data_IF_469995553132
#
_entry.id   IF_469995553132
#
_cell.length_a   1.000
_cell.length_b   1.000
_cell.length_c   1.000
_cell.angle_alpha   90.00
_cell.angle_beta   90.00
_cell.angle_gamma   90.00
#
_symmetry.space_group_name_H-M   'P 1'
#
loop_
_entity.id
_entity.type
_entity.pdbx_description
1 polymer ?
#
# COMPACT_ATOMS: atom_id res chain seq x y z
N UNK A 1 -17.45 4.28 24.30
CA UNK A 1 -16.28 4.88 25.21
C UNK A 1 -16.39 5.61 26.35
N UNK A 2 -17.65 6.16 26.71
CA UNK A 2 -18.10 6.70 27.97
C UNK A 2 -17.52 5.94 29.06
N UNK A 3 -17.71 4.60 29.29
CA UNK A 3 -17.07 4.22 30.30
C UNK A 3 -15.77 4.45 31.00
N UNK A 4 -14.88 5.05 29.70
CA UNK A 4 -13.39 4.94 30.24
C UNK A 4 -13.42 6.66 30.45
N UNK A 5 -13.84 7.49 30.45
CA UNK A 5 -14.12 8.75 30.26
C UNK A 5 -12.64 9.59 29.09
N UNK A 6 -13.27 8.58 27.80
CA UNK A 6 -12.01 9.15 26.87
C UNK A 6 -12.91 9.80 25.60
N UNK A 7 -12.25 10.93 25.53
CA UNK A 7 -12.69 11.75 24.44
C UNK A 7 -11.45 11.47 22.98
N UNK A 8 -12.30 11.38 21.61
CA UNK A 8 -11.56 11.23 20.74
C UNK A 8 -11.43 11.85 19.43
N UNK A 9 -10.76 12.66 19.50
CA UNK A 9 -10.44 13.50 18.37
C UNK A 9 -9.73 13.06 16.99
N UNK A 10 -10.19 13.08 15.88
CA UNK A 10 -9.52 12.71 14.45
C UNK A 10 -9.06 13.75 13.74
N UNK A 11 -8.10 13.65 13.07
CA UNK A 11 -7.36 14.68 12.70
C UNK A 11 -6.82 14.20 11.11
N UNK A 12 -7.86 14.34 9.61
CA UNK A 12 -7.18 13.74 8.44
C UNK A 12 -6.03 14.80 7.64
N UNK A 13 -5.61 14.33 7.07
CA UNK A 13 -4.26 14.73 5.97
C UNK A 13 -4.51 13.67 4.90
N UNK A 14 -4.16 14.07 3.98
CA UNK A 14 -3.58 14.35 2.71
C UNK A 14 -2.44 13.55 2.48
N UNK A 15 -2.54 11.92 2.21
CA UNK A 15 -1.03 11.13 2.22
C UNK A 15 0.46 11.62 1.46
N UNK A 16 -0.03 12.24 0.03
CA UNK A 16 0.41 13.02 -1.03
C UNK A 16 0.91 14.32 -0.26
N UNK A 17 0.55 14.93 0.41
CA UNK A 17 0.81 16.84 1.10
C UNK A 17 1.31 16.48 2.02
N UNK A 18 2.76 17.29 2.09
CA UNK A 18 3.71 17.18 3.26
C UNK A 18 2.96 18.39 3.96
N UNK A 19 2.29 19.46 3.58
CA UNK A 19 1.71 20.61 4.00
C UNK A 19 0.18 20.23 4.92
N UNK A 20 -0.56 19.09 4.54
CA UNK A 20 -1.45 18.56 4.53
C UNK A 20 -1.34 17.94 6.27
N UNK A 21 -0.14 17.46 6.03
CA UNK A 21 0.74 16.60 7.10
C UNK A 21 0.93 17.15 8.32
N UNK A 22 1.56 17.89 7.71
CA UNK A 22 2.33 19.56 8.81
C UNK A 22 0.87 20.16 9.66
N UNK A 23 0.15 20.25 9.14
CA UNK A 23 -1.24 21.28 9.85
C UNK A 23 -2.12 20.50 10.42
N UNK A 24 -2.16 18.80 10.20
CA UNK A 24 -2.59 18.25 11.16
C UNK A 24 -2.36 17.57 12.46
N UNK A 25 -0.57 17.94 12.44
CA UNK A 25 0.69 17.34 12.97
C UNK A 25 0.82 18.43 14.34
N UNK A 26 0.25 19.46 13.71
CA UNK A 26 0.53 20.87 14.76
C UNK A 26 -1.05 21.33 15.33
N UNK A 27 -1.93 20.85 14.58
CA UNK A 27 -3.47 20.31 15.23
C UNK A 27 -3.11 19.80 17.08
N UNK A 28 -3.15 18.71 16.49
CA UNK A 28 -2.72 17.33 17.41
C UNK A 28 -1.76 18.19 18.31
N UNK A 29 -0.43 18.49 18.44
CA UNK A 29 0.54 19.56 19.02
C UNK A 29 -0.07 20.47 20.04
N UNK A 30 -0.96 21.17 19.09
CA UNK A 30 -1.51 22.22 20.35
C UNK A 30 -2.43 21.55 21.36
N UNK A 31 -3.48 20.05 20.71
CA UNK A 31 -4.00 20.22 21.83
C UNK A 31 -3.50 19.26 23.32
N UNK A 32 -1.93 18.98 23.23
CA UNK A 32 -1.40 18.24 24.33
C UNK A 32 -2.39 17.19 24.30
N UNK A 33 -2.84 16.18 23.73
CA UNK A 33 -3.29 14.77 24.09
C UNK A 33 -2.67 14.04 24.88
N UNK A 34 -3.28 13.10 25.65
CA UNK A 34 -2.71 12.18 26.57
C UNK A 34 -2.18 11.10 25.78
N UNK A 35 -2.52 10.78 24.67
CA UNK A 35 -1.87 9.59 24.01
C UNK A 35 -2.42 9.97 21.97
N UNK A 36 -1.59 9.46 20.67
CA UNK A 36 -1.71 9.45 20.06
C UNK A 36 -1.56 8.64 18.72
N UNK A 37 -2.83 7.76 17.64
CA UNK A 37 -2.97 7.05 17.24
C UNK A 37 -2.15 7.46 15.76
N UNK A 38 -1.59 6.98 15.23
CA UNK A 38 -0.69 7.60 14.20
C UNK A 38 -0.84 6.96 12.56
N UNK A 39 -1.65 6.78 11.55
CA UNK A 39 -1.49 6.29 10.47
C UNK A 39 -0.08 6.46 9.69
N UNK A 40 0.90 6.39 9.53
CA UNK A 40 1.92 6.80 8.95
C UNK A 40 1.81 6.27 7.64
N UNK A 41 2.14 6.97 6.83
CA UNK A 41 2.17 6.93 5.44
C UNK A 41 3.73 7.45 4.52
N UNK A 42 4.44 7.82 5.30
CA UNK A 42 5.56 8.66 4.81
C UNK A 42 6.42 8.72 5.85
N UNK A 43 7.52 7.77 5.80
CA UNK A 43 8.42 7.89 6.82
C UNK A 43 9.15 9.26 7.29
N UNK A 44 9.82 10.04 6.07
CA UNK A 44 10.23 11.29 6.53
C UNK A 44 9.23 12.25 7.25
N UNK A 45 7.92 12.21 6.87
CA UNK A 45 7.19 13.37 7.58
C UNK A 45 6.81 12.70 9.20
N UNK A 46 6.42 11.49 8.80
CA UNK A 46 6.29 11.23 10.46
C UNK A 46 7.45 10.91 11.51
N UNK A 47 8.15 10.94 11.20
CA UNK A 47 9.50 10.95 12.13
C UNK A 47 9.52 12.57 12.69
N UNK A 48 9.07 13.32 12.09
CA UNK A 48 9.05 14.62 12.40
C UNK A 48 8.21 15.06 13.60
N UNK A 49 7.05 14.66 13.03
CA UNK A 49 5.89 14.77 14.02
C UNK A 49 6.28 13.56 15.67
N UNK A 50 6.72 12.56 15.29
CA UNK A 50 6.76 11.77 16.33
C UNK A 50 8.36 11.81 17.54
N UNK A 51 9.02 12.72 16.47
CA UNK A 51 10.20 13.12 17.58
C UNK A 51 9.76 14.74 18.51
N UNK A 52 8.83 15.29 18.15
CA UNK A 52 8.11 16.12 18.92
C UNK A 52 7.15 15.62 19.82
N UNK A 53 6.52 14.02 19.55
CA UNK A 53 5.47 13.73 20.51
C UNK A 53 6.53 13.15 21.82
N UNK A 54 7.57 12.87 21.30
CA UNK A 54 8.75 12.45 22.27
C UNK A 54 9.24 13.07 23.32
N UNK A 55 9.03 14.15 22.80
CA UNK A 55 9.60 15.23 23.05
C UNK A 55 8.76 16.23 24.19
N UNK A 56 7.38 15.73 23.80
CA UNK A 56 6.27 16.51 24.95
C UNK A 56 5.71 15.06 25.62
N UNK A 57 6.77 13.93 25.88
CA UNK A 57 6.14 12.87 27.02
C UNK A 57 4.85 12.60 26.67
N UNK A 58 4.44 12.66 25.00
CA UNK A 58 2.97 12.08 24.61
C UNK A 58 3.48 10.53 24.17
N UNK A 59 2.80 10.09 24.97
CA UNK A 59 2.79 8.23 23.99
C UNK A 59 1.94 8.20 22.70
N UNK A 60 2.28 7.28 22.04
CA UNK A 60 1.91 7.11 20.69
C UNK A 60 2.36 5.79 20.10
N UNK A 61 1.11 5.33 19.46
CA UNK A 61 1.04 3.98 18.54
C UNK A 61 0.60 4.28 17.15
N UNK A 62 1.23 3.17 16.37
CA UNK A 62 1.03 3.35 14.55
C UNK A 62 -0.25 2.30 14.69
N UNK A 63 -1.10 2.52 13.70
CA UNK A 63 -2.03 1.58 13.30
C UNK A 63 -1.60 2.12 11.79
N UNK A 64 -2.24 0.43 11.44
CA UNK A 64 -2.01 0.47 9.64
C UNK A 64 -0.89 0.02 9.43
N UNK A 65 0.39 0.97 8.91
CA UNK A 65 1.62 0.76 8.85
C UNK A 65 2.19 1.17 9.73
N UNK A 66 3.68 0.65 9.67
CA UNK A 66 4.72 0.60 10.15
C UNK A 66 5.82 1.08 10.08
N UNK A 67 6.93 2.04 10.75
CA UNK A 67 8.02 2.73 9.87
C UNK A 67 9.11 2.46 11.20
N UNK A 68 10.70 2.13 10.03
CA UNK A 68 11.19 1.36 10.91
C UNK A 68 12.21 3.10 11.29
N UNK A 69 12.77 1.96 12.62
CA UNK A 69 14.14 3.10 13.07
C UNK A 69 13.01 4.49 13.99
N UNK A 70 11.68 4.67 14.21
CA UNK A 70 11.06 5.20 14.74
C UNK A 70 9.90 4.49 15.68
N UNK A 71 10.81 4.11 16.40
CA UNK A 71 9.71 2.71 17.72
C UNK A 71 8.41 3.66 18.18
N UNK A 72 7.13 2.98 18.23
CA UNK A 72 6.13 3.32 19.08
C UNK A 72 5.69 2.54 19.91
N UNK A 73 4.88 2.93 21.06
CA UNK A 73 4.90 2.36 22.06
C UNK A 73 3.89 1.16 21.85
N UNK A 74 3.63 1.24 21.08
CA UNK A 74 2.79 -0.29 20.06
C UNK A 74 2.33 0.06 18.41
N UNK A 75 2.32 -1.41 17.61
CA UNK A 75 1.76 -1.11 16.42
C UNK A 75 1.03 -2.05 16.58
N UNK A 76 -0.23 -2.35 15.66
CA UNK A 76 -1.56 -2.52 15.35
C UNK A 76 -1.84 -2.51 13.47
N UNK A 77 -1.57 -3.25 13.09
CA UNK A 77 -1.52 -3.73 11.47
C UNK A 77 -1.48 -5.48 11.47
N UNK A 78 -1.52 -5.08 10.15
CA UNK A 78 -1.19 -6.60 8.95
C UNK A 78 0.08 -6.30 9.23
N UNK A 79 1.04 -7.69 9.07
CA UNK A 79 2.37 -8.51 8.59
C UNK A 79 1.98 -8.44 7.14
N UNK A 80 2.30 -7.38 6.50
CA UNK A 80 2.26 -6.92 5.32
C UNK A 80 3.40 -8.05 4.11
N UNK A 81 4.35 -8.08 4.87
CA UNK A 81 5.43 -8.72 4.23
C UNK A 81 4.79 -10.61 3.83
N UNK A 82 4.20 -10.90 4.95
CA UNK A 82 3.48 -12.40 5.29
C UNK A 82 2.51 -12.54 4.05
N UNK A 83 1.67 -11.38 4.39
CA UNK A 83 0.29 -11.00 3.05
C UNK A 83 0.92 -11.28 1.60
N UNK A 84 2.15 -10.09 1.69
CA UNK A 84 2.28 -10.57 0.34
C UNK A 84 2.98 -12.26 -0.23
N UNK A 85 3.86 -12.66 0.67
CA UNK A 85 4.00 -13.62 0.55
C UNK A 85 2.87 -14.88 0.08
N UNK A 86 1.90 -15.08 1.20
CA UNK A 86 0.39 -15.73 0.75
C UNK A 86 -0.03 -14.95 -0.18
N UNK A 87 -0.38 -14.05 -0.72
CA UNK A 87 -1.06 -13.25 -1.93
C UNK A 87 -0.36 -14.06 -3.09
N UNK A 88 1.13 -13.72 -2.96
CA UNK A 88 1.69 -14.67 -4.35
C UNK A 88 1.77 -16.64 -4.69
N UNK A 89 0.88 -16.99 -3.24
CA UNK A 89 0.79 -18.45 -3.68
C UNK A 89 -0.35 -18.21 -3.48
N UNK A 90 -1.56 -17.42 -3.35
CA UNK A 90 -3.10 -17.80 -3.92
C UNK A 90 -2.86 -17.32 -5.23
N UNK A 91 -2.32 -16.54 -5.87
CA UNK A 91 -2.12 -15.90 -7.90
C UNK A 91 -1.66 -17.48 -7.78
N UNK A 92 -0.62 -17.95 -7.95
CA UNK A 92 -0.48 -18.92 -8.05
C UNK A 92 -1.27 -20.30 -8.24
N UNK A 93 -2.00 -20.49 -7.46
CA UNK A 93 -2.87 -21.59 -7.41
C UNK A 93 -3.34 -21.53 -8.03
N UNK A 94 -3.98 -19.93 -8.84
CA UNK A 94 -5.06 -19.72 -10.31
C UNK A 94 -4.43 -19.64 -11.28
N UNK A 95 -2.82 -19.70 -11.30
CA UNK A 95 -2.17 -19.49 -12.61
C UNK A 95 -1.55 -20.76 -13.00
N UNK A 96 -1.91 -21.49 -12.47
CA UNK A 96 -1.63 -22.48 -12.72
C UNK A 96 0.23 -23.02 -13.35
N UNK A 97 0.25 -23.30 -14.48
CA UNK A 97 1.37 -22.97 -15.04
C UNK A 97 1.84 -22.16 -15.84
N UNK A 98 1.52 -21.09 -16.11
CA UNK A 98 1.35 -19.55 -16.19
C UNK A 98 2.48 -19.38 -15.71
N UNK A 99 3.61 -18.69 -16.95
CA UNK A 99 5.02 -18.40 -16.53
C UNK A 99 5.40 -16.88 -16.96
N UNK A 100 3.95 -16.19 -16.85
CA UNK A 100 4.34 -14.83 -16.82
C UNK A 100 3.22 -14.25 -15.66
N UNK A 101 3.18 -13.09 -14.92
CA UNK A 101 2.93 -12.77 -14.10
C UNK A 101 3.28 -10.80 -13.89
N UNK A 102 2.17 -9.95 -13.79
CA UNK A 102 2.24 -9.01 -14.10
C UNK A 102 2.06 -7.94 -12.38
N UNK A 103 2.70 -7.20 -11.82
CA UNK A 103 2.41 -6.30 -11.17
C UNK A 103 2.33 -4.85 -11.12
N UNK A 104 1.02 -4.70 -10.57
CA UNK A 104 0.55 -3.39 -11.25
C UNK A 104 0.69 -2.74 -9.83
N UNK A 105 1.43 -1.23 -10.02
CA UNK A 105 1.92 -0.93 -9.34
C UNK A 105 0.55 0.69 -9.53
N UNK A 106 0.51 1.40 -8.17
CA UNK A 106 -0.03 2.72 -8.49
C UNK A 106 1.07 3.57 -7.75
N UNK A 107 1.41 4.55 -8.27
CA UNK A 107 2.56 5.20 -8.25
C UNK A 107 1.74 6.98 -7.97
N UNK A 108 2.64 7.87 -7.27
CA UNK A 108 2.17 9.41 -7.57
C UNK A 108 3.35 9.93 -7.17
N UNK A 109 3.89 10.62 -8.24
CA UNK A 109 5.01 11.47 -8.47
C UNK A 109 6.63 10.13 -8.21
N UNK A 110 6.66 9.11 -8.83
CA UNK A 110 7.56 8.07 -8.64
C UNK A 110 7.72 7.59 -7.13
N UNK A 111 6.34 8.18 -5.93
CA UNK A 111 6.29 7.28 -4.84
C UNK A 111 5.09 6.19 -4.53
N UNK A 112 5.70 4.81 -4.02
CA UNK A 112 4.49 3.70 -3.94
C UNK A 112 4.09 4.79 -2.99
N UNK A 113 2.78 4.36 -2.71
CA UNK A 113 2.01 5.78 -1.39
C UNK A 113 2.12 4.89 -0.29
N UNK A 114 2.54 3.85 0.30
CA UNK A 114 2.60 3.17 1.63
C UNK A 114 3.98 2.24 1.91
N UNK A 115 4.75 2.03 2.61
CA UNK A 115 5.51 1.35 3.37
C UNK A 115 4.97 -0.45 3.20
N UNK A 116 3.35 -0.26 3.26
CA UNK A 116 2.89 -1.57 2.70
C UNK A 116 2.97 -2.33 1.84
N UNK A 117 2.70 -1.44 0.43
CA UNK A 117 2.91 -2.34 -0.52
C UNK A 117 4.31 -3.03 -0.86
N UNK A 118 5.32 -1.96 -0.58
CA UNK A 118 6.17 -2.05 -0.54
C UNK A 118 7.14 -3.46 -0.41
N UNK A 119 6.49 -3.57 1.19
CA UNK A 119 6.59 -4.98 2.26
C UNK A 119 5.88 -6.17 1.56
N UNK A 120 4.54 -5.89 0.83
CA UNK A 120 3.38 -6.58 0.47
C UNK A 120 4.52 -7.29 -1.48
N UNK A 121 4.59 -6.73 -1.63
CA UNK A 121 5.53 -7.13 -2.92
C UNK A 121 6.93 -7.64 -2.46
N UNK A 122 8.16 -7.37 -1.71
CA UNK A 122 9.01 -7.17 -0.56
C UNK A 122 8.47 -9.45 -0.84
N UNK A 123 7.16 -9.57 -0.31
CA UNK A 123 6.43 -10.41 0.67
C UNK A 123 6.09 -11.52 -0.50
N UNK A 124 5.68 -11.09 -1.77
CA UNK A 124 5.26 -11.87 -2.80
C UNK A 124 6.58 -11.84 -3.79
N UNK A 125 7.39 -11.32 -4.03
CA UNK A 125 8.61 -11.55 -4.71
C UNK A 125 9.61 -12.82 -4.18
N UNK A 126 9.55 -12.78 -3.04
CA UNK A 126 10.52 -14.23 -1.83
C UNK A 126 9.50 -15.23 -2.30
N UNK A 127 8.40 -15.23 -2.29
CA UNK A 127 7.52 -16.59 -2.51
C UNK A 127 7.73 -16.96 -4.07
N UNK A 128 8.03 -15.78 -4.84
CA UNK A 128 8.03 -16.25 -6.37
C UNK A 128 9.44 -16.82 -6.34
N UNK A 129 10.62 -16.14 -5.88
CA UNK A 129 11.65 -16.63 -6.10
C UNK A 129 11.99 -18.33 -5.32
N UNK A 130 11.52 -18.31 -4.04
CA UNK A 130 11.65 -19.52 -3.39
C UNK A 130 10.85 -20.74 -4.33
N UNK A 131 9.94 -20.30 -4.96
CA UNK A 131 8.99 -21.41 -5.55
C UNK A 131 8.28 -21.32 -7.29
N UNK A 132 8.86 -20.59 -7.51
CA UNK A 132 8.64 -20.48 -8.87
C UNK A 132 9.86 -19.10 -9.82
N UNK A 133 11.00 -20.01 -9.82
CA UNK A 133 11.98 -18.76 -10.16
C UNK A 133 12.02 -18.81 -11.50
N UNK A 134 11.32 -19.57 -11.93
CA UNK A 134 11.46 -19.48 -13.50
C UNK A 134 10.20 -18.64 -13.89
N UNK A 135 9.31 -18.26 -13.30
CA UNK A 135 8.31 -17.18 -13.04
C UNK A 135 8.76 -15.90 -13.59
N UNK A 136 8.63 -15.08 -14.56
CA UNK A 136 9.24 -13.87 -15.65
C UNK A 136 7.78 -13.16 -14.60
N UNK A 137 8.44 -12.17 -14.05
CA UNK A 137 7.52 -10.88 -13.37
C UNK A 137 7.60 -9.81 -13.90
N UNK A 138 6.50 -8.86 -14.54
CA UNK A 138 6.34 -8.15 -15.41
C UNK A 138 6.21 -6.85 -14.26
N UNK A 139 6.20 -5.42 -14.80
CA UNK A 139 6.25 -4.11 -14.15
C UNK A 139 5.39 -3.57 -14.35
N UNK A 140 4.23 -2.64 -14.65
CA UNK A 140 3.45 -1.79 -14.65
C UNK A 140 3.13 -0.83 -13.73
N UNK A 141 3.82 0.25 -14.21
CA UNK A 141 3.74 1.37 -13.37
C UNK A 141 2.44 2.67 -13.57
N UNK A 142 1.39 2.92 -13.20
CA UNK A 142 0.55 3.36 -12.73
C UNK A 142 -0.11 4.59 -11.95
N UNK A 143 -0.64 5.64 -12.67
CA UNK A 143 -1.17 6.70 -11.82
C UNK A 143 -1.90 6.39 -10.57
N UNK A 144 -1.29 7.17 -9.68
CA UNK A 144 -2.38 6.56 -8.14
C UNK A 144 -3.78 7.03 -7.93
N UNK A 145 -3.90 8.30 -9.12
CA UNK A 145 -5.70 8.74 -8.79
C UNK A 145 -5.81 7.82 -10.41
N UNK A 146 -7.09 8.03 -10.64
CA UNK A 146 -7.70 7.17 -11.86
C UNK A 146 -7.31 8.41 -13.21
N UNK A 147 -6.19 7.59 -13.58
CA UNK A 147 -6.52 8.74 -15.09
C UNK A 147 -6.95 7.88 -16.41
N UNK A 148 -7.21 8.51 -17.65
CA UNK A 148 -7.14 7.67 -18.93
C UNK A 148 -5.92 7.90 -19.45
N UNK A 149 -4.63 8.40 -19.18
CA UNK A 149 -3.49 7.83 -19.17
C UNK A 149 -3.07 6.45 -19.29
N UNK A 150 -3.67 6.20 -17.70
CA UNK A 150 -3.41 4.51 -17.61
C UNK A 150 -4.14 3.59 -18.10
N UNK A 151 -4.95 3.59 -19.01
CA UNK A 151 -5.97 2.90 -20.18
C UNK A 151 -5.19 2.97 -21.54
N UNK A 152 -4.54 3.51 -21.84
CA UNK A 152 -3.54 3.60 -23.22
C UNK A 152 -1.91 2.65 -22.68
N UNK A 153 -1.70 3.23 -21.47
CA UNK A 153 -0.76 2.16 -21.01
C UNK A 153 -0.86 0.74 -20.76
N UNK A 154 -1.98 0.72 -20.32
CA UNK A 154 -2.63 -1.03 -20.24
C UNK A 154 -2.84 -1.21 -21.43
N UNK A 155 -3.48 -1.06 -22.44
CA UNK A 155 -3.59 -1.19 -23.92
C UNK A 155 -2.42 -1.53 -24.92
N UNK A 156 -1.23 -0.84 -24.43
CA UNK A 156 -0.28 -0.94 -24.71
C UNK A 156 0.43 -2.36 -24.44
N UNK A 157 0.56 -2.34 -22.55
CA UNK A 157 1.11 -3.28 -22.20
C UNK A 157 0.53 -4.64 -22.53
N UNK A 158 -0.59 -4.69 -22.30
CA UNK A 158 -1.51 -5.81 -23.17
C UNK A 158 -1.22 -6.45 -24.56
N UNK A 159 -0.86 -5.12 -25.26
CA UNK A 159 -0.91 -5.79 -26.73
C UNK A 159 0.51 -5.93 -27.09
N UNK A 160 1.74 -5.26 -26.52
CA UNK A 160 3.23 -6.00 -25.93
C UNK A 160 3.49 -7.22 -25.70
N UNK A 161 2.33 -7.82 -24.29
CA UNK A 161 2.59 -9.15 -23.61
C UNK A 161 1.08 -9.80 -23.61
N UNK A 162 0.68 -10.39 -25.22
CA UNK A 162 -0.36 -10.82 -25.22
C UNK A 162 -1.11 -11.86 -24.36
N UNK A 163 0.28 -12.72 -23.95
CA UNK A 163 0.10 -14.03 -23.03
C UNK A 163 0.12 -14.03 -21.47
N UNK A 164 0.45 -12.63 -20.98
CA UNK A 164 -0.40 -12.30 -19.72
C UNK A 164 -1.66 -12.61 -19.12
N UNK A 165 -1.69 -13.15 -18.64
CA UNK A 165 -3.07 -13.68 -17.81
C UNK A 165 -3.43 -13.80 -16.22
N UNK A 166 -2.09 -13.06 -15.80
CA UNK A 166 -2.08 -13.39 -14.34
C UNK A 166 -1.49 -11.64 -13.43
N UNK A 167 -2.30 -10.97 -12.97
CA UNK A 167 -1.72 -10.07 -12.17
C UNK A 167 -2.04 -9.82 -10.58
N UNK A 168 -1.34 -8.84 -9.96
CA UNK A 168 -1.12 -8.70 -8.76
C UNK A 168 -0.96 -7.04 -8.26
N UNK A 169 -2.17 -5.82 -7.51
CA UNK A 169 -1.97 -5.33 -6.81
C UNK A 169 -1.90 -4.97 -5.83
N UNK A 170 -1.08 -4.13 -4.97
CA UNK A 170 -0.45 -4.30 -3.34
C UNK A 170 -1.45 -3.55 -2.52
N UNK A 171 -2.54 -2.54 -3.23
CA UNK A 171 -3.43 -1.65 -2.97
C UNK A 171 -4.79 -1.79 -3.13
N UNK A 172 -5.43 -0.96 -2.01
CA UNK A 172 -6.94 -1.66 -2.26
C UNK A 172 -8.03 -0.82 -3.47
N UNK A 173 -6.91 -0.33 -4.37
CA UNK A 173 -7.54 0.11 -5.48
C UNK A 173 -7.38 -1.08 -6.96
N UNK A 174 -7.41 -1.90 -6.59
CA UNK A 174 -7.79 -3.52 -7.57
C UNK A 174 -8.92 -3.40 -8.66
N UNK A 175 -9.88 -2.83 -8.00
CA UNK A 175 -11.16 -3.07 -8.90
C UNK A 175 -10.78 -1.69 -10.19
N UNK A 176 -10.64 -0.66 -10.24
CA UNK A 176 -10.05 0.12 -11.29
C UNK A 176 -9.03 -1.07 -12.41
N UNK A 177 -8.18 -1.60 -12.09
CA UNK A 177 -7.52 -2.99 -13.01
C UNK A 177 -9.05 -3.97 -13.53
N UNK A 178 -9.82 -4.28 -12.54
CA UNK A 178 -10.76 -4.83 -12.55
C UNK A 178 -12.09 -4.49 -13.75
N UNK A 179 -12.18 -2.95 -13.13
CA UNK A 179 -13.13 -2.15 -14.48
C UNK A 179 -12.53 -2.21 -15.94
N UNK A 180 -11.11 -2.18 -16.00
CA UNK A 180 -10.06 -1.72 -17.43
C UNK A 180 -10.71 -3.07 -18.24
N UNK A 181 -9.94 -4.39 -17.06
CA UNK A 181 -10.03 -5.79 -17.70
C UNK A 181 -11.59 -6.33 -18.42
N UNK A 182 -12.41 -5.83 -17.43
CA UNK A 182 -13.77 -6.29 -17.70
C UNK A 182 -14.39 -5.32 -19.57
N UNK A 183 -14.20 -4.06 -19.32
CA UNK A 183 -14.34 -3.41 -20.19
C UNK A 183 -13.36 -3.41 -21.93
N UNK A 184 -12.43 -4.39 -21.69
CA UNK A 184 -11.68 -4.93 -22.95
C UNK A 184 -12.16 -6.71 -23.17
N UNK A 185 -13.13 -6.85 -21.91
CA UNK A 185 -13.40 -8.57 -22.23
C UNK A 185 -12.47 -9.32 -21.96
N UNK A 186 -11.23 -9.09 -21.26
CA UNK A 186 -10.03 -10.09 -20.43
C UNK A 186 -10.96 -10.49 -19.62
N UNK A 187 -11.98 -11.81 -19.73
CA UNK A 187 -12.23 -12.45 -18.89
C UNK A 187 -11.57 -13.71 -18.50
N UNK A 188 -10.47 -13.94 -19.04
CA UNK A 188 -9.56 -15.41 -18.44
C UNK A 188 -8.13 -14.71 -17.46
N UNK A 189 -8.48 -13.63 -17.18
CA UNK A 189 -7.43 -12.97 -16.67
C UNK A 189 -7.33 -12.86 -15.01
N UNK A 190 -7.08 -13.62 -13.75
CA UNK A 190 -6.31 -13.39 -12.65
C UNK A 190 -5.97 -12.51 -12.26
N UNK A 191 -6.72 -12.01 -11.23
CA UNK A 191 -6.24 -10.40 -10.81
C UNK A 191 -6.76 -10.51 -9.57
N UNK A 192 -5.64 -10.48 -8.68
CA UNK A 192 -5.55 -10.36 -7.17
C UNK A 192 -4.93 -8.76 -6.99
N UNK A 193 -5.67 -8.53 -5.31
CA UNK A 193 -5.39 -7.26 -4.65
C UNK A 193 -6.29 -6.90 -3.30
N UNK A 194 -5.69 -6.11 -2.59
CA UNK A 194 -6.36 -6.00 -1.37
C UNK A 194 -7.29 -4.83 -0.86
#
# INVERSE_FOLDING_TARGET
YSDFNTSVKINYYDPYDYHSFVDASEAILTQQPDGVMVAPTAPQYTKGFTDQLQTLDIPYIYIDSNIKDVPPLAFFGQNSRQSGYFAARMLMLLARDEKEIVIFRKIHEGIVGSNQQENREIGFRQYMEEHHPSCTILELDLHAERNDEDNEMLDEFFRSHPNVKNGITFNSKVYIIGEYLQSRGKKDFNLIGY
#
